data_IF_491737698332
#
_entry.id   IF_491737698332
#
_cell.length_a   1.000
_cell.length_b   1.000
_cell.length_c   1.000
_cell.angle_alpha   90.00
_cell.angle_beta   90.00
_cell.angle_gamma   90.00
#
_symmetry.space_group_name_H-M   'P 1'
#
loop_
_entity.id
_entity.type
_entity.pdbx_description
1 polymer ?
#
# COMPACT_ATOMS: atom_id res chain seq x y z
N UNK A 1 -18.01 17.74 4.30
CA UNK A 1 -18.61 18.75 5.21
C UNK A 1 -17.79 19.75 5.62
N UNK A 2 -16.32 19.78 6.26
CA UNK A 2 -16.05 20.55 6.00
C UNK A 2 -15.14 21.54 5.19
N UNK A 3 -14.84 20.59 4.39
CA UNK A 3 -14.01 21.45 2.75
C UNK A 3 -14.80 21.90 1.76
N UNK A 4 -16.17 21.21 2.25
CA UNK A 4 -16.76 20.92 0.06
C UNK A 4 -18.09 21.50 1.04
N UNK A 5 -18.73 21.79 2.12
CA UNK A 5 -19.88 21.76 2.70
C UNK A 5 -20.76 20.77 2.63
N UNK A 6 -22.43 20.73 2.47
CA UNK A 6 -23.19 19.85 2.30
C UNK A 6 -23.97 19.72 1.40
N UNK A 7 -23.99 20.98 0.62
CA UNK A 7 -25.73 21.69 -0.04
C UNK A 7 -24.92 21.92 -1.54
N UNK A 8 -23.84 21.86 -2.16
CA UNK A 8 -23.29 21.83 -3.24
C UNK A 8 -22.52 20.77 -3.29
N UNK A 9 -22.24 20.46 -5.07
CA UNK A 9 -21.61 20.11 -5.74
C UNK A 9 -20.02 20.75 -5.89
N UNK A 10 -19.02 19.83 -5.75
CA UNK A 10 -17.57 20.17 -6.01
C UNK A 10 -16.92 20.65 -7.20
N UNK A 11 -17.25 19.79 -8.24
CA UNK A 11 -17.56 20.82 -9.31
C UNK A 11 -18.72 21.44 -10.10
N UNK A 12 -19.45 22.29 -9.45
CA UNK A 12 -20.60 22.72 -9.90
C UNK A 12 -21.08 23.10 -11.13
N UNK A 13 -19.96 23.30 -12.57
CA UNK A 13 -20.24 23.34 -13.96
C UNK A 13 -20.30 21.76 -14.66
N UNK A 14 -20.07 20.51 -13.90
CA UNK A 14 -20.54 19.22 -14.73
C UNK A 14 -22.12 19.37 -15.44
N UNK A 15 -21.84 19.64 -16.48
CA UNK A 15 -23.09 19.96 -17.80
C UNK A 15 -24.57 19.84 -16.91
N UNK A 16 -25.11 20.50 -16.77
CA UNK A 16 -26.33 20.38 -16.28
C UNK A 16 -27.33 19.31 -16.75
N UNK A 17 -27.24 19.14 -17.82
CA UNK A 17 -28.12 18.28 -18.32
C UNK A 17 -27.57 16.65 -17.91
N UNK A 18 -26.65 16.32 -17.11
CA UNK A 18 -26.39 15.06 -16.50
C UNK A 18 -26.11 15.18 -15.50
N UNK A 19 -26.91 14.41 -14.82
CA UNK A 19 -27.08 13.97 -12.87
C UNK A 19 -26.45 12.43 -12.72
N UNK A 20 -25.17 12.95 -12.44
CA UNK A 20 -24.47 11.85 -12.18
C UNK A 20 -25.30 10.35 -11.24
N UNK A 21 -26.29 10.92 -9.93
CA UNK A 21 -26.94 10.01 -9.34
C UNK A 21 -28.33 9.48 -9.99
N UNK A 22 -28.85 10.30 -11.34
CA UNK A 22 -30.16 9.89 -11.51
C UNK A 22 -29.42 9.03 -13.76
N UNK A 23 -28.35 9.44 -14.04
CA UNK A 23 -28.23 9.24 -15.31
C UNK A 23 -27.06 7.92 -15.49
N UNK A 24 -26.96 7.18 -16.11
CA UNK A 24 -25.81 6.49 -16.82
C UNK A 24 -25.39 6.57 -17.72
N UNK A 25 -23.51 7.41 -17.79
CA UNK A 25 -23.25 7.15 -19.35
C UNK A 25 -22.98 5.63 -19.50
N UNK A 26 -23.47 5.34 -20.67
CA UNK A 26 -23.42 4.01 -21.57
C UNK A 26 -22.22 4.38 -22.87
N UNK A 27 -21.08 3.72 -22.60
CA UNK A 27 -20.35 4.29 -24.07
C UNK A 27 -21.18 3.53 -24.98
N UNK A 28 -20.73 4.11 -26.54
CA UNK A 28 -21.11 4.12 -27.85
C UNK A 28 -20.94 2.98 -28.33
N UNK A 29 -21.84 1.81 -29.40
CA UNK A 29 -21.34 1.16 -30.04
C UNK A 29 -21.78 -0.24 -29.31
N UNK A 30 -21.41 -1.61 -29.92
CA UNK A 30 -22.44 -2.47 -29.25
C UNK A 30 -21.51 -3.30 -28.37
N UNK A 31 -21.93 -4.42 -27.75
CA UNK A 31 -21.14 -4.68 -26.38
C UNK A 31 -19.50 -5.04 -26.68
N UNK A 32 -19.44 -6.00 -28.01
CA UNK A 32 -18.42 -5.65 -28.33
C UNK A 32 -17.39 -4.57 -27.90
N UNK A 33 -17.30 -3.77 -28.72
CA UNK A 33 -16.70 -2.23 -28.95
C UNK A 33 -16.69 -1.40 -27.67
N UNK A 34 -17.70 -1.84 -26.21
CA UNK A 34 -17.69 -1.53 -25.31
C UNK A 34 -16.68 -2.01 -24.70
N UNK A 35 -16.88 -3.12 -24.70
CA UNK A 35 -15.94 -4.27 -23.94
C UNK A 35 -14.08 -3.79 -24.59
N UNK A 36 -14.07 -3.54 -25.71
CA UNK A 36 -12.55 -3.55 -26.04
C UNK A 36 -12.29 -1.98 -25.88
N UNK A 37 -13.20 -0.90 -25.88
CA UNK A 37 -12.79 0.25 -25.84
C UNK A 37 -12.58 0.44 -23.48
N UNK A 38 -13.20 -0.07 -23.19
CA UNK A 38 -13.30 -0.21 -21.40
C UNK A 38 -12.03 -0.82 -21.52
N UNK A 39 -11.61 -1.87 -21.95
CA UNK A 39 -9.91 -2.20 -21.82
C UNK A 39 -8.52 -1.63 -22.00
N UNK A 40 -8.66 -0.72 -23.26
CA UNK A 40 -8.00 -0.27 -24.04
C UNK A 40 -7.83 1.31 -23.14
N UNK A 41 -8.79 1.78 -22.64
CA UNK A 41 -9.06 2.94 -21.75
C UNK A 41 -8.95 2.58 -20.52
N UNK A 42 -8.58 1.60 -20.15
CA UNK A 42 -8.19 1.04 -19.01
C UNK A 42 -6.77 0.76 -18.87
N UNK A 43 -6.70 0.19 -20.03
CA UNK A 43 -4.86 0.57 -19.98
C UNK A 43 -4.05 1.36 -20.12
N UNK A 44 -4.84 2.31 -20.97
CA UNK A 44 -3.86 3.60 -21.16
C UNK A 44 -3.74 4.55 -20.01
N UNK A 45 -5.18 4.63 -19.20
CA UNK A 45 -5.03 5.14 -18.11
C UNK A 45 -4.14 4.57 -17.24
N UNK A 46 -4.11 3.30 -17.12
CA UNK A 46 -3.13 2.57 -15.92
C UNK A 46 -1.86 2.71 -16.09
N UNK A 47 -1.66 2.60 -17.64
CA UNK A 47 -0.01 3.01 -17.65
C UNK A 47 0.24 4.72 -18.08
N UNK A 48 -1.08 5.61 -17.78
CA UNK A 48 -0.51 7.04 -17.56
C UNK A 48 0.07 7.39 -15.74
N UNK A 49 -1.24 6.21 -14.99
CA UNK A 49 -1.10 6.18 -13.87
C UNK A 49 0.13 5.75 -13.22
N UNK A 50 0.74 4.97 -14.06
CA UNK A 50 1.59 4.32 -13.60
C UNK A 50 3.30 4.97 -13.54
N UNK A 51 3.25 5.88 -14.62
CA UNK A 51 4.79 6.67 -14.58
C UNK A 51 4.06 7.73 -13.85
N UNK A 52 3.30 8.70 -13.87
CA UNK A 52 3.12 9.99 -12.20
C UNK A 52 3.24 9.11 -10.79
N UNK A 53 3.30 7.75 -10.79
CA UNK A 53 3.55 7.40 -9.83
C UNK A 53 4.86 6.67 -9.64
N UNK A 54 5.17 6.27 -10.52
CA UNK A 54 6.84 5.53 -10.50
C UNK A 54 8.08 6.33 -9.32
N UNK A 55 8.20 7.75 -9.88
CA UNK A 55 9.16 8.58 -9.17
C UNK A 55 8.79 8.81 -7.24
N UNK A 56 7.42 8.21 -6.69
CA UNK A 56 7.56 8.14 -5.58
C UNK A 56 7.64 7.03 -5.45
N UNK A 57 7.27 5.59 -5.92
CA UNK A 57 7.68 4.54 -5.67
C UNK A 57 8.72 4.22 -5.12
N UNK A 58 9.81 4.32 -6.22
CA UNK A 58 11.50 4.57 -5.96
C UNK A 58 12.08 5.04 -5.64
N UNK A 59 11.50 6.21 -5.01
CA UNK A 59 12.33 7.09 -3.73
C UNK A 59 11.60 6.42 -2.28
N UNK A 60 10.70 5.87 -2.22
CA UNK A 60 10.08 5.64 -1.10
C UNK A 60 10.84 3.66 -0.64
N UNK A 61 10.78 3.18 -1.76
CA UNK A 61 10.91 2.04 -1.57
C UNK A 61 12.66 1.48 -1.35
N UNK A 62 13.00 2.69 -2.37
CA UNK A 62 14.95 2.52 -2.00
C UNK A 62 15.34 3.16 -0.49
N UNK A 63 14.49 4.17 0.13
CA UNK A 63 15.05 4.65 1.21
C UNK A 63 14.03 3.36 2.44
N UNK A 64 13.41 3.15 2.28
CA UNK A 64 12.62 1.22 3.23
C UNK A 64 14.01 1.01 3.28
N UNK A 65 14.30 0.33 1.99
CA UNK A 65 15.40 -0.75 1.78
C UNK A 65 16.70 -0.26 2.32
N UNK A 66 17.13 1.05 2.13
CA UNK A 66 18.92 1.28 2.90
C UNK A 66 18.28 1.78 4.41
N UNK A 67 17.15 1.72 4.63
CA UNK A 67 16.74 2.06 6.61
C UNK A 67 17.10 0.36 6.92
N UNK A 68 15.90 -0.89 5.92
CA UNK A 68 15.68 -2.21 6.65
C UNK A 68 16.61 -2.77 6.63
N UNK A 69 17.73 -2.88 5.97
CA UNK A 69 18.85 -3.88 5.21
C UNK A 69 20.22 -3.46 6.02
N UNK A 70 21.12 -4.51 6.38
CA UNK A 70 21.96 -4.47 7.09
C UNK A 70 23.47 -3.94 5.92
N UNK A 71 24.49 -3.67 6.58
CA UNK A 71 26.15 -3.70 5.15
C UNK A 71 26.26 -5.26 4.83
N UNK A 72 27.33 -5.41 4.20
CA UNK A 72 27.87 -6.61 3.51
C UNK A 72 28.21 -7.85 4.48
N UNK A 73 28.49 -8.82 4.35
CA UNK A 73 27.93 -9.98 5.14
C UNK A 73 29.95 -9.77 5.78
N UNK A 74 30.96 -8.63 5.06
CA UNK A 74 32.01 -8.27 6.03
C UNK A 74 31.85 -7.60 7.14
N UNK A 75 30.55 -6.64 7.23
CA UNK A 75 30.15 -6.16 7.86
C UNK A 75 30.35 -4.80 7.98
N UNK A 76 30.72 -4.17 6.80
CA UNK A 76 31.11 -3.00 6.25
C UNK A 76 30.23 -2.68 4.65
N UNK A 77 29.96 -1.65 4.97
CA UNK A 77 28.43 -0.68 3.86
C UNK A 77 29.69 -0.65 2.72
N UNK A 78 29.74 -0.86 1.71
CA UNK A 78 30.36 -0.41 0.47
C UNK A 78 29.25 0.26 -0.46
N UNK A 79 28.23 0.09 0.02
CA UNK A 79 27.17 0.83 -1.05
C UNK A 79 26.71 -0.17 -2.10
N UNK A 80 26.85 -1.19 -2.55
CA UNK A 80 26.57 -2.33 -3.10
C UNK A 80 24.66 -2.47 -3.34
N UNK A 81 24.23 -2.73 -4.26
CA UNK A 81 23.02 -3.07 -4.13
C UNK A 81 22.26 -4.11 -3.33
N UNK A 82 21.08 -3.80 -2.31
CA UNK A 82 20.82 -4.32 -1.55
C UNK A 82 21.56 -4.09 -0.02
N UNK A 83 22.12 -3.16 -0.22
CA UNK A 83 22.56 -3.09 1.48
C UNK A 83 22.17 -1.73 2.17
N UNK A 84 22.13 -1.54 3.42
CA UNK A 84 21.75 -0.78 4.22
C UNK A 84 22.16 -0.37 5.44
N UNK A 85 22.03 -0.04 6.28
CA UNK A 85 22.21 0.64 7.55
C UNK A 85 21.61 -0.39 9.02
N UNK A 86 20.56 -0.86 8.58
CA UNK A 86 20.01 -1.26 9.47
C UNK A 86 18.90 -0.59 10.61
N UNK A 87 18.77 0.53 10.08
CA UNK A 87 18.64 1.07 10.99
C UNK A 87 16.78 1.06 11.71
N UNK A 88 16.00 0.78 10.55
CA UNK A 88 14.53 -0.50 10.87
C UNK A 88 14.57 -1.32 11.40
N UNK A 89 15.46 -2.12 11.22
CA UNK A 89 15.64 -3.80 12.35
C UNK A 89 15.78 -3.30 13.55
N UNK A 90 16.65 -2.26 13.66
CA UNK A 90 17.35 -2.02 14.95
C UNK A 90 15.99 -1.09 15.78
N UNK A 91 15.52 -0.79 15.25
CA UNK A 91 14.05 -0.15 16.14
C UNK A 91 13.12 -1.25 16.15
N UNK A 92 12.89 -2.22 14.97
CA UNK A 92 11.91 -2.99 15.32
C UNK A 92 12.44 -4.33 16.73
N UNK A 93 13.57 -4.70 16.35
CA UNK A 93 14.07 -5.09 17.54
C UNK A 93 13.67 -4.61 18.82
N UNK A 94 13.97 -3.52 19.03
CA UNK A 94 13.51 -2.37 20.29
C UNK A 94 11.83 -2.38 20.56
N UNK A 95 11.15 -2.51 19.95
CA UNK A 95 9.86 -2.33 19.26
C UNK A 95 9.22 -3.84 19.44
N UNK A 96 9.83 -4.91 19.53
CA UNK A 96 9.13 -6.47 19.42
C UNK A 96 8.26 -6.58 20.91
N UNK A 97 8.68 -6.00 21.67
CA UNK A 97 7.65 -6.06 23.14
C UNK A 97 6.16 -5.67 22.68
N UNK A 98 5.74 -4.73 22.03
CA UNK A 98 4.57 -4.14 21.08
C UNK A 98 4.31 -4.86 19.74
N UNK A 99 5.54 -5.06 18.74
CA UNK A 99 5.17 -5.49 17.50
C UNK A 99 4.86 -7.30 17.54
N UNK A 100 5.30 -8.14 18.67
CA UNK A 100 4.82 -9.40 18.35
C UNK A 100 3.55 -9.62 19.45
N UNK A 101 2.85 -9.20 20.08
CA UNK A 101 1.48 -9.27 20.82
C UNK A 101 0.52 -8.93 19.85
N UNK A 102 0.80 -7.18 19.00
CA UNK A 102 0.01 -7.08 18.15
C UNK A 102 -0.40 -7.30 17.12
N UNK A 103 0.89 -7.79 16.11
CA UNK A 103 0.57 -8.43 14.46
C UNK A 103 1.35 -9.91 14.13
N UNK A 104 2.49 -10.50 15.60
CA UNK A 104 2.81 -11.36 15.43
C UNK A 104 4.19 -11.70 14.92
N UNK A 105 4.64 -10.58 14.52
CA UNK A 105 5.76 -10.50 13.91
C UNK A 105 6.90 -11.37 14.63
N UNK A 106 7.40 -12.74 14.30
CA UNK A 106 8.39 -13.45 14.66
C UNK A 106 9.77 -12.74 15.01
N UNK A 107 10.17 -12.25 13.74
CA UNK A 107 11.58 -11.71 13.77
C UNK A 107 11.26 -10.04 13.19
N UNK A 108 12.63 -9.44 13.87
CA UNK A 108 12.57 -7.58 13.50
C UNK A 108 12.08 -7.24 12.07
N UNK A 109 12.69 -8.34 11.21
CA UNK A 109 12.74 -8.24 9.85
C UNK A 109 11.50 -8.35 8.72
N UNK A 110 10.62 -9.15 9.88
CA UNK A 110 9.12 -9.33 9.38
C UNK A 110 8.90 -7.37 8.97
N UNK A 111 9.09 -6.75 9.54
CA UNK A 111 8.81 -5.25 9.56
C UNK A 111 9.21 -4.92 8.19
N UNK A 112 10.28 -5.27 7.50
CA UNK A 112 10.11 -5.21 6.16
C UNK A 112 9.58 -5.01 4.93
N UNK A 113 8.20 -5.67 5.44
CA UNK A 113 6.93 -5.79 4.16
C UNK A 113 6.00 -4.73 4.57
N UNK A 114 5.52 -4.45 5.87
CA UNK A 114 4.70 -3.30 5.81
C UNK A 114 5.21 -1.97 5.36
N UNK A 115 6.50 -1.79 5.79
CA UNK A 115 7.59 -0.89 5.33
C UNK A 115 7.54 -0.54 4.12
N UNK A 116 8.05 -1.08 3.05
CA UNK A 116 7.86 -1.23 1.87
C UNK A 116 6.67 -0.98 1.68
N UNK A 117 5.83 -1.68 1.72
CA UNK A 117 4.42 -1.61 1.30
C UNK A 117 3.62 -0.16 1.36
N UNK A 118 4.23 0.96 2.37
CA UNK A 118 4.15 2.28 2.40
C UNK A 118 4.18 2.67 0.53
N UNK A 119 5.71 1.88 -0.06
CA UNK A 119 5.75 2.63 -1.29
C UNK A 119 5.50 1.94 -2.17
N UNK A 120 5.21 0.78 -2.14
CA UNK A 120 4.74 -0.60 -3.21
C UNK A 120 4.58 -1.80 -2.91
N UNK A 121 2.94 -2.30 -2.77
CA UNK A 121 3.12 -3.59 -2.08
C UNK A 121 3.41 -4.55 -3.40
N UNK A 122 3.53 -4.51 -4.40
CA UNK A 122 3.96 -4.95 -5.52
C UNK A 122 5.43 -5.77 -5.54
N UNK A 123 6.81 -4.76 -4.57
CA UNK A 123 7.71 -4.75 -4.11
C UNK A 123 7.81 -5.67 -2.97
N UNK A 124 7.26 -4.89 -1.86
CA UNK A 124 7.18 -6.07 -0.93
C UNK A 124 6.88 -7.51 -1.05
N UNK A 125 5.55 -7.90 -1.88
CA UNK A 125 5.60 -9.31 -2.12
C UNK A 125 7.14 -9.94 -2.66
N UNK A 126 7.78 -9.02 -2.96
CA UNK A 126 9.00 -10.08 -3.84
C UNK A 126 9.88 -10.03 -2.52
N UNK A 127 9.75 -9.52 -1.58
CA UNK A 127 10.34 -9.79 -0.37
C UNK A 127 9.88 -10.97 0.16
N UNK A 128 8.77 -11.58 -0.15
CA UNK A 128 8.03 -12.66 0.88
C UNK A 128 8.41 -14.06 0.69
N UNK A 129 9.10 -14.29 -0.96
CA UNK A 129 9.83 -15.85 -0.99
C UNK A 129 10.73 -16.24 0.24
N UNK A 130 11.37 -14.95 -0.12
CA UNK A 130 12.81 -15.00 0.21
C UNK A 130 12.52 -14.54 2.30
N UNK A 131 12.01 -14.26 2.85
CA UNK A 131 11.44 -14.45 3.99
C UNK A 131 10.77 -15.96 4.21
N UNK A 132 9.84 -16.60 3.71
CA UNK A 132 9.78 -18.16 4.12
C UNK A 132 10.82 -19.16 3.95
N UNK A 133 11.80 -18.95 2.73
CA UNK A 133 13.07 -19.44 2.98
C UNK A 133 13.48 -20.00 4.13
N UNK A 134 13.65 -18.44 4.61
CA UNK A 134 14.56 -18.26 5.67
C UNK A 134 14.01 -18.39 7.02
N UNK A 135 12.75 -18.75 6.77
CA UNK A 135 11.83 -19.21 8.21
C UNK A 135 11.94 -17.35 9.06
N UNK A 136 11.76 -16.63 8.42
CA UNK A 136 11.80 -15.47 9.30
C UNK A 136 10.21 -14.87 9.30
N UNK A 137 9.20 -15.37 8.12
CA UNK A 137 7.84 -15.19 8.42
C UNK A 137 7.11 -16.40 8.45
N UNK A 138 5.78 -16.88 9.38
CA UNK A 138 4.96 -18.07 8.47
C UNK A 138 3.81 -17.64 8.23
N UNK A 139 2.71 -17.93 8.93
CA UNK A 139 1.10 -17.95 8.45
C UNK A 139 0.71 -17.04 8.68
N UNK A 140 0.61 -16.58 10.46
CA UNK A 140 0.24 -15.42 10.77
C UNK A 140 0.51 -13.96 9.77
N UNK A 141 1.96 -14.05 10.10
CA UNK A 141 2.67 -12.60 9.25
C UNK A 141 2.48 -12.29 7.82
N UNK A 142 1.79 -13.85 7.19
CA UNK A 142 1.30 -13.57 5.52
C UNK A 142 -0.18 -12.81 5.73
N UNK A 143 -0.82 -13.71 6.85
CA UNK A 143 -2.30 -12.95 6.99
C UNK A 143 -2.60 -11.85 7.32
N UNK A 144 -1.28 -11.38 8.22
CA UNK A 144 -1.21 -9.58 8.66
C UNK A 144 -0.72 -8.65 7.45
N UNK A 145 0.51 -9.24 6.18
CA UNK A 145 0.82 -8.75 5.49
C UNK A 145 -0.22 -8.42 4.47
N UNK A 146 -0.84 -9.83 4.46
CA UNK A 146 -1.74 -9.37 3.08
C UNK A 146 -2.90 -8.33 3.53
N UNK A 147 -3.08 -8.10 4.97
CA UNK A 147 -4.46 -7.13 5.35
C UNK A 147 -3.81 -5.50 5.46
N UNK A 148 -2.91 -5.68 5.54
CA UNK A 148 -2.03 -4.30 5.65
C UNK A 148 -1.31 -3.94 4.51
N UNK A 149 -1.01 -5.32 3.12
CA UNK A 149 -0.54 -4.65 2.03
C UNK A 149 -1.91 -4.41 1.30
N UNK A 150 -3.11 -4.72 1.10
CA UNK A 150 -3.95 -4.17 0.64
C UNK A 150 -4.73 -2.74 1.36
N UNK A 151 -4.34 -2.70 2.92
CA UNK A 151 -4.80 -0.89 2.89
C UNK A 151 -3.69 -0.40 2.53
N UNK A 152 -2.24 -0.42 2.62
CA UNK A 152 -0.97 0.22 2.55
C UNK A 152 -0.48 0.49 0.91
N UNK A 153 -0.90 -0.34 0.11
CA UNK A 153 -0.85 -0.36 -1.44
C UNK A 153 0.19 0.84 -1.71
N UNK A 154 1.27 1.20 -1.45
CA UNK A 154 1.71 1.92 -1.76
C UNK A 154 1.28 3.56 -1.61
N UNK A 155 0.27 3.97 -0.38
CA UNK A 155 -0.46 4.89 -0.62
C UNK A 155 0.03 5.86 -0.71
N UNK A 156 1.54 6.01 -0.35
CA UNK A 156 2.11 7.35 0.32
C UNK A 156 2.46 7.48 -1.15
N UNK A 157 2.79 7.23 -2.33
CA UNK A 157 3.12 7.34 -3.73
C UNK A 157 1.88 7.31 -4.79
N UNK A 158 0.74 6.58 -4.16
CA UNK A 158 -0.79 6.27 -5.23
C UNK A 158 -1.55 7.63 -4.73
N UNK A 159 -1.74 8.24 -3.98
CA UNK A 159 -2.43 8.77 -3.06
C UNK A 159 -2.29 10.37 -3.64
N UNK A 160 -0.85 10.38 -3.47
CA UNK A 160 -0.41 12.12 -4.13
C UNK A 160 -0.87 12.38 -5.51
N UNK A 161 -0.31 11.66 -6.52
CA UNK A 161 -0.77 11.31 -7.77
C UNK A 161 -2.24 11.04 -8.00
N UNK A 162 -3.05 10.14 -7.14
CA UNK A 162 -4.69 10.10 -7.31
C UNK A 162 -5.45 11.12 -6.67
N UNK A 163 -4.97 12.19 -5.44
CA UNK A 163 -5.70 13.16 -5.71
C UNK A 163 -5.23 14.44 -6.07
N UNK A 164 -4.04 14.54 -6.99
CA UNK A 164 -3.96 15.61 -8.02
C UNK A 164 -4.94 15.13 -9.37
N UNK A 165 -4.52 14.01 -9.69
CA UNK A 165 -5.87 13.61 -10.97
C UNK A 165 -7.32 14.07 -10.78
N UNK A 166 -7.47 14.15 -9.27
CA UNK A 166 -8.81 14.60 -8.87
C UNK A 166 -9.24 16.24 -8.50
N UNK A 167 -7.79 16.84 -8.93
CA UNK A 167 -8.10 18.20 -8.37
C UNK A 167 -8.19 18.63 -6.71
N UNK A 168 -7.97 17.78 -6.04
CA UNK A 168 -8.09 17.40 -4.62
C UNK A 168 -6.86 17.47 -3.56
N UNK A 169 -6.11 17.78 -4.15
CA UNK A 169 -4.83 17.82 -3.44
C UNK A 169 -4.39 17.86 -1.72
N UNK A 170 -5.24 19.35 -1.68
CA UNK A 170 -5.62 19.40 -0.38
C UNK A 170 -6.24 18.16 1.13
N UNK A 171 -6.39 17.04 0.49
CA UNK A 171 -7.10 15.77 0.73
C UNK A 171 -6.30 14.90 0.96
N UNK A 172 -4.68 15.15 0.42
CA UNK A 172 -4.10 13.81 -0.04
C UNK A 172 -3.50 13.76 1.80
N UNK A 173 -3.04 14.22 2.48
CA UNK A 173 -3.12 14.04 4.18
C UNK A 173 -4.13 13.35 4.78
N UNK A 174 -5.08 13.86 4.66
CA UNK A 174 -5.94 12.82 5.47
C UNK A 174 -6.25 11.58 4.35
N UNK A 175 -6.26 11.34 3.42
CA UNK A 175 -6.29 9.99 2.81
C UNK A 175 -4.97 9.42 3.26
N UNK A 176 -3.67 9.77 3.46
CA UNK A 176 -2.53 9.34 3.88
C UNK A 176 -2.68 8.53 5.31
N UNK A 177 -3.31 9.29 6.32
CA UNK A 177 -4.14 8.94 7.70
C UNK A 177 -4.73 8.08 7.38
N UNK A 178 -5.68 8.11 6.86
CA UNK A 178 -6.65 7.05 6.88
C UNK A 178 -6.06 5.75 6.46
N UNK A 179 -5.74 5.29 5.99
CA UNK A 179 -4.87 4.55 4.96
C UNK A 179 -3.81 3.99 6.03
N UNK A 180 -3.00 4.55 6.56
CA UNK A 180 -2.41 4.47 7.81
C UNK A 180 -2.98 3.47 8.85
N UNK A 181 -4.15 3.92 9.38
CA UNK A 181 -5.14 3.62 10.25
C UNK A 181 -5.68 2.85 9.60
N UNK A 182 -6.41 2.61 8.76
CA UNK A 182 -7.01 1.16 8.30
C UNK A 182 -5.86 0.45 7.68
N UNK A 183 -4.77 0.10 7.98
CA UNK A 183 -3.85 -0.98 7.68
C UNK A 183 -3.50 -1.37 8.93
N UNK A 184 -2.92 -0.45 9.85
CA UNK A 184 -2.83 -0.70 10.79
C UNK A 184 -3.69 -1.82 11.83
N UNK A 185 -5.25 -1.09 11.88
CA UNK A 185 -6.47 -2.00 12.12
C UNK A 185 -6.45 -2.97 11.48
N UNK A 186 -6.45 -3.16 10.05
CA UNK A 186 -6.33 -4.17 9.45
C UNK A 186 -5.62 -5.45 9.83
N UNK A 187 -4.42 -5.41 9.92
CA UNK A 187 -3.70 -5.92 10.30
C UNK A 187 -4.05 -6.58 11.98
N UNK A 188 -4.21 -5.71 12.47
CA UNK A 188 -4.74 -6.07 13.55
C UNK A 188 -5.55 -7.28 13.84
N UNK A 189 -7.11 -6.56 13.13
CA UNK A 189 -7.89 -7.71 12.76
C UNK A 189 -7.44 -9.34 12.19
N UNK A 190 -6.17 -8.84 11.32
CA UNK A 190 -6.04 -10.11 10.87
C UNK A 190 -5.22 -11.18 11.88
N UNK A 191 -4.57 -10.50 12.21
CA UNK A 191 -4.09 -11.27 13.37
C UNK A 191 -4.35 -12.12 14.35
N UNK A 192 -5.59 -11.66 14.70
CA UNK A 192 -6.57 -11.68 15.56
C UNK A 192 -7.72 -13.25 15.18
N UNK A 193 -8.13 -12.69 13.81
CA UNK A 193 -8.91 -13.66 13.22
C UNK A 193 -8.38 -14.94 13.00
N UNK A 194 -6.50 -14.88 12.58
CA UNK A 194 -6.14 -16.03 12.36
C UNK A 194 -5.51 -16.97 13.46
N UNK A 195 -5.67 -16.03 14.94
CA UNK A 195 -5.24 -17.16 15.93
C UNK A 195 -6.52 -18.12 16.21
N UNK A 196 -7.83 -17.06 16.30
CA UNK A 196 -8.90 -17.58 16.63
C UNK A 196 -8.82 -18.57 15.38
N UNK A 197 -9.03 -18.66 13.99
CA UNK A 197 -9.07 -19.92 13.09
C UNK A 197 -8.10 -20.98 13.73
N UNK A 198 -6.76 -20.79 13.99
CA UNK A 198 -6.08 -21.28 14.33
C UNK A 198 -6.23 -22.14 15.66
N UNK A 199 -7.07 -21.77 16.52
CA UNK A 199 -7.53 -22.57 17.46
C UNK A 199 -8.67 -22.88 17.70
N UNK A 200 -9.65 -23.03 16.30
CA UNK A 200 -10.74 -23.80 15.87
C UNK A 200 -10.09 -24.83 14.86
N UNK A 201 -9.31 -24.77 14.59
CA UNK A 201 -9.06 -25.83 13.87
C UNK A 201 -7.76 -26.98 13.67
N UNK A 202 -7.20 -26.25 14.93
CA UNK A 202 -6.20 -27.07 15.70
C UNK A 202 -6.69 -28.23 16.84
#
# INVERSE_FOLDING_TARGET
>A
KKEYGTDEYVFPNMNASYDMLKDRKIRDGNAFQRFLEALLDGGKNGVQLAISIIPGVVIICTLVMMLTNGPSEAGTYTGAAYEGIGALTWIGGKLKFILSPIFGFSSPEALAFPLTSLGSVGAALGLVPKMLSKGLIGKTEIAVFTAMGMCWSGYLSTHVAMMDALDMRKLTSKAIISHTIGGLGGGIAARFIYLIYSWIVA
#
